data_IF_874303397591
#
_entry.id   IF_874303397591
#
_cell.length_a   1.000
_cell.length_b   1.000
_cell.length_c   1.000
_cell.angle_alpha   90.00
_cell.angle_beta   90.00
_cell.angle_gamma   90.00
#
_symmetry.space_group_name_H-M   'P 1'
#
loop_
_entity.id
_entity.type
_entity.pdbx_description
1 polymer ?
#
# COMPACT_ATOMS: atom_id res chain seq x y z
N UNK A 1 43.28 -54.88 -3.64
CA UNK A 1 42.76 -55.37 -2.25
C UNK A 1 44.03 -54.64 -1.22
N UNK A 2 43.53 -53.30 -0.84
CA UNK A 2 41.92 -53.20 0.19
C UNK A 2 41.51 -51.57 -0.12
N UNK A 3 40.40 -51.39 -0.86
CA UNK A 3 39.61 -50.26 -0.81
C UNK A 3 39.36 -49.55 0.94
N UNK A 4 39.14 -48.72 1.20
CA UNK A 4 38.68 -47.77 2.29
C UNK A 4 39.57 -46.79 3.00
N UNK A 5 38.78 -45.41 2.98
CA UNK A 5 37.65 -44.71 2.91
C UNK A 5 37.68 -42.96 3.22
N UNK A 6 36.69 -42.04 2.97
CA UNK A 6 36.84 -41.24 3.45
C UNK A 6 38.17 -39.22 2.65
N UNK A 7 37.05 -38.61 2.06
CA UNK A 7 36.86 -37.53 2.62
C UNK A 7 35.55 -36.55 1.82
N UNK A 8 34.87 -36.56 2.68
CA UNK A 8 33.59 -35.60 2.34
C UNK A 8 33.54 -34.39 1.88
N UNK A 9 32.16 -34.48 1.14
CA UNK A 9 31.54 -32.98 0.82
C UNK A 9 32.42 -31.79 0.45
N UNK A 10 31.92 -31.17 -0.72
CA UNK A 10 31.25 -30.45 -1.17
C UNK A 10 31.24 -29.02 -0.53
N UNK A 11 32.15 -28.54 -1.00
CA UNK A 11 32.63 -26.71 -0.48
C UNK A 11 31.65 -25.78 -2.04
N UNK A 12 30.19 -25.79 -1.53
CA UNK A 12 29.34 -24.95 -1.61
C UNK A 12 29.66 -23.66 -0.66
N UNK A 13 30.72 -22.71 -1.69
CA UNK A 13 30.89 -21.55 -1.23
C UNK A 13 29.66 -20.50 -1.20
N UNK A 14 28.41 -20.48 -0.54
CA UNK A 14 28.02 -18.83 -0.48
C UNK A 14 27.79 -18.27 -1.62
N UNK A 15 26.37 -18.40 -2.05
CA UNK A 15 25.42 -16.96 -2.63
C UNK A 15 26.30 -15.79 -2.38
N UNK A 16 26.80 -14.92 -2.72
CA UNK A 16 26.93 -13.60 -2.69
C UNK A 16 25.76 -13.04 -3.90
N UNK A 17 24.58 -13.35 -3.46
CA UNK A 17 23.58 -12.50 -4.57
C UNK A 17 23.68 -10.86 -4.24
N UNK A 18 24.63 -10.03 -4.88
CA UNK A 18 25.28 -8.88 -4.28
C UNK A 18 23.12 -8.28 -4.54
N UNK A 19 23.02 -7.63 -2.95
CA UNK A 19 21.57 -7.39 -3.03
C UNK A 19 21.89 -5.99 -3.43
N UNK A 20 21.51 -5.41 -4.63
CA UNK A 20 22.00 -4.13 -5.17
C UNK A 20 20.58 -3.72 -4.44
N UNK A 21 21.48 -2.08 -3.95
CA UNK A 21 21.20 -1.46 -3.05
C UNK A 21 19.54 -0.79 -3.66
N UNK A 22 18.16 -1.61 -2.88
CA UNK A 22 17.31 -0.88 -3.33
C UNK A 22 17.08 0.75 -3.77
N UNK A 23 17.44 0.84 -4.66
CA UNK A 23 17.12 2.53 -4.41
C UNK A 23 15.86 2.62 -4.11
N UNK A 24 16.24 3.32 -3.02
CA UNK A 24 14.94 4.10 -2.60
C UNK A 24 14.42 4.96 -4.15
N UNK A 25 13.20 4.34 -4.40
CA UNK A 25 12.96 4.96 -5.66
C UNK A 25 12.02 6.14 -4.97
N UNK A 26 12.54 7.66 -5.32
CA UNK A 26 11.45 8.32 -4.76
C UNK A 26 10.46 8.43 -5.32
N UNK A 27 8.88 8.37 -5.16
CA UNK A 27 7.85 8.27 -6.11
C UNK A 27 6.85 9.44 -6.11
N UNK A 28 6.47 10.15 -6.75
CA UNK A 28 5.32 10.78 -6.55
C UNK A 28 4.23 10.06 -6.29
N UNK A 29 2.94 10.56 -5.37
CA UNK A 29 1.65 9.95 -5.19
C UNK A 29 1.03 10.85 -4.81
N UNK A 30 -0.31 10.41 -5.00
CA UNK A 30 -1.44 11.00 -4.21
C UNK A 30 -1.77 10.67 -3.36
N UNK A 31 -1.81 11.86 -2.34
CA UNK A 31 -2.75 11.47 -0.68
C UNK A 31 -4.41 12.74 -0.76
N UNK A 32 -4.89 12.12 0.24
CA UNK A 32 -6.37 12.39 0.13
C UNK A 32 -6.72 12.40 1.78
N UNK A 33 -7.64 12.90 1.70
CA UNK A 33 -8.57 12.57 2.91
C UNK A 33 -10.09 12.11 2.17
N UNK A 34 -10.26 11.00 2.74
CA UNK A 34 -11.71 10.56 2.45
C UNK A 34 -12.44 10.24 3.43
N UNK A 35 -13.87 11.00 3.21
CA UNK A 35 -14.86 10.80 4.09
C UNK A 35 -16.10 9.72 3.68
N UNK A 36 -16.54 8.24 4.33
CA UNK A 36 -16.85 7.73 3.92
C UNK A 36 -18.34 7.42 4.81
N UNK A 37 -19.56 7.41 4.64
CA UNK A 37 -21.12 7.43 5.63
C UNK A 37 -21.01 5.58 5.18
N UNK A 38 -21.71 5.92 6.67
CA UNK A 38 -22.09 3.98 7.06
C UNK A 38 -20.82 2.96 7.12
N UNK A 39 -19.44 3.16 6.33
CA UNK A 39 -18.70 1.97 6.77
C UNK A 39 -17.68 2.34 8.13
N UNK A 40 -17.63 1.80 9.17
CA UNK A 40 -16.72 1.85 9.57
C UNK A 40 -14.74 1.25 8.80
N UNK A 41 -14.12 1.85 9.61
CA UNK A 41 -13.02 1.84 9.13
C UNK A 41 -11.95 0.90 8.47
N UNK A 42 -12.36 -0.57 8.96
CA UNK A 42 -11.81 -1.49 8.47
C UNK A 42 -12.36 -2.30 7.09
N UNK A 43 -13.68 -2.11 7.04
CA UNK A 43 -14.44 -2.44 5.65
C UNK A 43 -13.61 -1.39 4.31
N UNK A 44 -14.02 -0.19 4.56
CA UNK A 44 -13.62 1.03 3.70
C UNK A 44 -11.90 0.65 3.31
N UNK A 45 -10.80 0.19 4.32
CA UNK A 45 -9.56 0.02 4.32
C UNK A 45 -9.58 -1.55 3.23
N UNK A 46 -10.55 -2.36 3.58
CA UNK A 46 -10.30 -3.60 2.34
C UNK A 46 -10.67 -3.12 0.90
N UNK A 47 -11.43 -2.06 1.04
CA UNK A 47 -12.17 -1.94 -0.67
C UNK A 47 -10.61 -1.02 -0.98
N UNK A 48 -10.46 -0.17 -0.42
CA UNK A 48 -9.59 0.97 -0.70
C UNK A 48 -8.09 0.14 -1.24
N UNK A 49 -7.73 -0.74 -0.34
CA UNK A 49 -6.57 -2.11 -1.04
C UNK A 49 -6.93 -2.54 -2.15
N UNK A 50 -8.09 -3.19 -2.04
CA UNK A 50 -8.77 -3.92 -3.47
C UNK A 50 -8.53 -2.73 -4.74
N UNK A 51 -9.23 -1.32 -4.25
CA UNK A 51 -9.42 -0.28 -5.48
C UNK A 51 -7.65 0.49 -5.81
N UNK A 52 -7.13 0.68 -5.05
CA UNK A 52 -5.89 1.15 -5.23
C UNK A 52 -4.54 0.38 -5.01
N UNK A 53 -4.93 -1.18 -4.59
CA UNK A 53 -3.89 -2.63 -4.63
C UNK A 53 -3.33 -2.41 -3.44
N UNK A 54 -2.77 -3.31 -3.44
CA UNK A 54 -1.39 -3.50 -1.87
C UNK A 54 -0.47 -2.87 -1.32
N UNK A 55 -0.51 -1.82 -2.16
CA UNK A 55 0.57 -0.49 -1.44
C UNK A 55 -0.19 0.77 -1.25
N UNK A 56 -1.17 0.90 -1.18
CA UNK A 56 -1.99 1.91 -0.85
C UNK A 56 -2.42 1.69 0.77
N UNK A 57 -2.38 3.22 1.28
CA UNK A 57 -2.50 3.35 3.06
C UNK A 57 -3.11 3.84 3.38
N UNK A 58 -3.60 3.19 4.16
CA UNK A 58 -5.20 3.99 4.75
C UNK A 58 -5.40 4.23 6.78
N UNK A 59 -5.45 5.54 6.43
CA UNK A 59 -5.11 6.02 8.89
C UNK A 59 -6.63 6.65 8.94
N UNK A 60 -7.45 6.13 9.87
CA UNK A 60 -8.15 6.77 10.58
C UNK A 60 -7.54 7.76 11.19
N UNK A 61 -8.37 9.27 10.58
CA UNK A 61 -8.48 10.91 10.90
C UNK A 61 -9.59 10.47 11.78
N UNK A 62 -10.67 10.53 11.92
CA UNK A 62 -11.54 10.47 12.25
C UNK A 62 -12.53 9.62 12.64
N UNK A 63 -13.93 9.15 13.11
CA UNK A 63 -14.59 8.75 13.52
C UNK A 63 -16.21 9.51 13.90
N UNK A 64 -16.96 9.91 13.27
CA UNK A 64 -18.09 10.59 13.76
C UNK A 64 -19.56 9.47 13.91
N UNK A 65 -19.98 9.93 15.15
CA UNK A 65 -20.92 8.63 15.70
C UNK A 65 -22.21 9.13 15.48
N UNK A 66 -22.27 10.56 15.45
CA UNK A 66 -23.25 11.29 15.30
C UNK A 66 -23.62 11.53 13.97
N UNK A 67 -22.94 11.64 13.01
CA UNK A 67 -22.85 11.48 11.58
C UNK A 67 -22.87 10.16 10.60
N UNK A 68 -22.77 9.10 11.46
CA UNK A 68 -22.12 7.85 11.13
C UNK A 68 -20.85 7.76 9.94
N UNK A 69 -20.09 8.24 9.68
CA UNK A 69 -19.23 8.32 9.28
C UNK A 69 -17.93 8.52 9.41
N UNK A 70 -16.85 8.00 8.77
CA UNK A 70 -15.43 7.32 8.75
C UNK A 70 -14.87 8.61 7.49
N UNK A 71 -13.83 9.30 8.20
CA UNK A 71 -12.47 10.68 7.41
C UNK A 71 -10.96 9.08 7.85
N UNK A 72 -10.92 9.06 6.61
CA UNK A 72 -9.27 8.04 6.08
C UNK A 72 -8.31 9.56 5.35
N UNK A 73 -7.36 9.45 6.12
CA UNK A 73 -6.27 9.71 5.24
C UNK A 73 -5.87 9.00 4.36
N UNK A 74 -5.40 8.51 3.26
CA UNK A 74 -5.67 7.77 1.83
C UNK A 74 -3.90 8.32 1.32
N UNK A 75 -3.37 7.16 1.49
CA UNK A 75 -2.39 7.50 0.14
C UNK A 75 -2.04 6.22 -0.68
N UNK A 76 -2.13 6.88 -1.54
CA UNK A 76 -2.19 5.98 -3.17
C UNK A 76 -0.46 5.67 -3.74
N UNK A 77 -0.57 4.59 -4.47
CA UNK A 77 0.39 4.68 -5.68
C UNK A 77 0.31 5.39 -6.91
N UNK A 78 -0.96 6.14 -6.86
CA UNK A 78 -1.54 6.94 -8.38
C UNK A 78 -0.44 8.18 -8.21
N UNK A 79 -0.24 8.31 -9.73
CA UNK A 79 0.51 10.30 -9.56
C UNK A 79 -0.68 11.01 -10.33
N UNK A 80 -1.72 9.97 -10.44
CA UNK A 80 -2.92 11.17 -11.75
C UNK A 80 -4.06 11.57 -10.76
N UNK A 81 -4.61 12.20 -9.87
CA UNK A 81 -5.75 12.26 -9.35
C UNK A 81 -6.93 12.34 -10.24
N UNK A 82 -6.90 11.89 -11.29
CA UNK A 82 -8.25 11.99 -12.02
C UNK A 82 -8.31 9.91 -12.23
N UNK A 83 -7.37 9.54 -12.06
CA UNK A 83 -7.67 7.79 -11.86
C UNK A 83 -7.69 7.71 -10.55
N UNK A 84 -7.50 8.54 -9.30
CA UNK A 84 -7.82 8.77 -8.29
C UNK A 84 -9.65 8.88 -8.13
N UNK A 85 -9.87 9.84 -8.55
CA UNK A 85 -11.49 10.27 -9.08
C UNK A 85 -12.16 9.17 -9.40
N UNK A 86 -11.71 8.50 -10.57
CA UNK A 86 -12.11 7.93 -11.24
C UNK A 86 -12.57 6.65 -10.42
N UNK A 87 -11.66 6.10 -9.88
CA UNK A 87 -11.68 4.39 -8.61
C UNK A 87 -12.33 5.22 -7.62
N UNK A 88 -12.71 6.19 -6.89
CA UNK A 88 -12.79 6.45 -5.91
C UNK A 88 -15.07 6.40 -6.31
N UNK A 89 -14.63 7.23 -7.31
CA UNK A 89 -16.89 7.28 -7.68
C UNK A 89 -17.05 6.04 -8.26
N UNK A 90 -16.31 5.25 -8.67
CA UNK A 90 -16.59 3.47 -9.00
C UNK A 90 -17.02 2.26 -7.83
N UNK A 91 -16.08 2.58 -6.42
CA UNK A 91 -16.26 2.07 -5.32
C UNK A 91 -16.80 3.19 -3.76
N UNK A 92 -16.68 3.97 -4.28
CA UNK A 92 -17.45 4.41 -3.06
C UNK A 92 -18.80 5.64 -3.49
N UNK A 93 -19.30 5.24 -4.07
CA UNK A 93 -20.31 6.20 -4.73
C UNK A 93 -20.98 7.22 -3.88
N UNK A 94 -21.07 7.11 -2.47
CA UNK A 94 -21.22 8.12 -1.61
C UNK A 94 -20.32 8.86 -0.62
N UNK A 95 -18.65 8.79 -0.63
CA UNK A 95 -17.54 9.21 -0.30
C UNK A 95 -17.43 10.53 -0.51
N UNK A 96 -16.91 11.23 0.32
CA UNK A 96 -16.41 12.63 0.47
C UNK A 96 -15.20 12.81 0.13
N UNK A 97 -14.99 13.13 -1.25
CA UNK A 97 -13.03 13.77 -1.27
C UNK A 97 -12.96 15.28 -0.79
N UNK A 98 -12.15 14.80 0.35
CA UNK A 98 -11.78 16.27 0.61
C UNK A 98 -10.40 16.65 0.36
N UNK A 99 -9.52 17.64 1.08
CA UNK A 99 -8.11 17.61 0.69
C UNK A 99 -7.20 16.37 -0.45
N UNK A 100 -6.95 16.85 -1.12
CA UNK A 100 -5.65 16.35 -1.92
C UNK A 100 -4.32 17.25 -2.27
N UNK A 101 -3.41 16.15 -1.83
CA UNK A 101 -2.06 16.57 -2.40
C UNK A 101 -1.24 15.65 -2.64
N UNK A 102 -0.04 15.93 -3.43
CA UNK A 102 0.91 15.37 -3.90
C UNK A 102 1.89 14.64 -3.05
N UNK A 103 2.30 13.79 -2.71
CA UNK A 103 3.41 13.40 -1.66
C UNK A 103 4.07 12.60 -2.66
N UNK A 104 5.49 12.78 -2.15
CA UNK A 104 6.87 11.99 -2.45
C UNK A 104 6.97 11.29 -1.40
N UNK A 105 7.34 10.09 -2.32
CA UNK A 105 7.76 8.61 -0.83
C UNK A 105 9.26 8.25 -0.91
N UNK A 106 9.26 7.67 -0.16
CA UNK A 106 11.04 7.02 0.06
C UNK A 106 10.99 5.46 0.29
#
# INVERSE_FOLDING_TARGET
>A
MDLRTSSDSTILAHTLSGGSPRRRETRHCVAFDLTVPGLDSSPAREVLAYAFGALAQAYVVETSRLHDCTTLYVETDSEDINDVIGTLTAHFPNATLGRVIRVTRH
#
